data_IF_956115013991
#
_entry.id   IF_956115013991
#
_cell.length_a   1.000
_cell.length_b   1.000
_cell.length_c   1.000
_cell.angle_alpha   90.00
_cell.angle_beta   90.00
_cell.angle_gamma   90.00
#
_symmetry.space_group_name_H-M   'P 1'
#
loop_
_entity.id
_entity.type
_entity.pdbx_description
1 polymer ?
#
# COMPACT_ATOMS: atom_id res chain seq x y z
N UNK A 1 13.29 29.47 3.57
CA UNK A 1 12.01 29.27 4.16
C UNK A 1 10.73 28.40 3.05
N UNK A 2 10.85 28.65 2.18
CA UNK A 2 10.02 27.56 1.35
C UNK A 2 10.48 26.48 1.27
N UNK A 3 11.88 26.28 0.91
CA UNK A 3 12.50 24.80 1.30
C UNK A 3 12.01 23.60 2.61
N UNK A 4 12.37 24.15 3.58
CA UNK A 4 11.77 23.78 4.86
C UNK A 4 10.64 23.36 4.98
N UNK A 5 9.15 24.10 4.80
CA UNK A 5 7.79 24.00 4.50
C UNK A 5 7.22 23.42 3.29
N UNK A 6 8.22 22.97 2.24
CA UNK A 6 8.21 22.06 1.21
C UNK A 6 8.62 20.51 1.68
N UNK A 7 9.60 20.71 1.91
CA UNK A 7 10.17 19.36 3.05
C UNK A 7 9.28 18.83 4.38
N UNK A 8 8.37 19.81 4.38
CA UNK A 8 7.85 19.14 5.94
C UNK A 8 6.30 18.37 5.56
N UNK A 9 5.91 19.12 4.08
CA UNK A 9 4.99 18.29 3.32
C UNK A 9 4.77 17.89 2.76
N UNK A 10 6.13 17.23 2.21
CA UNK A 10 6.58 15.61 1.48
C UNK A 10 6.44 15.11 2.64
N UNK A 11 7.31 15.58 3.82
CA UNK A 11 7.49 14.45 5.16
C UNK A 11 6.11 14.19 6.08
N UNK A 12 5.49 15.02 5.75
CA UNK A 12 3.74 14.36 6.16
C UNK A 12 2.60 13.39 4.75
N UNK A 13 3.33 14.10 3.63
CA UNK A 13 2.70 13.08 2.54
C UNK A 13 2.87 11.67 2.60
N UNK A 14 4.79 11.51 2.68
CA UNK A 14 5.08 10.49 2.98
C UNK A 14 4.31 9.40 4.54
N UNK A 15 4.15 10.14 5.07
CA UNK A 15 4.03 9.50 6.79
C UNK A 15 1.83 9.04 6.17
N UNK A 16 1.36 9.99 5.52
CA UNK A 16 -0.03 9.37 5.54
C UNK A 16 -0.08 8.41 4.19
N UNK A 17 0.64 8.33 2.87
CA UNK A 17 0.80 7.45 2.38
C UNK A 17 1.11 5.92 2.51
N UNK A 18 2.42 6.19 3.50
CA UNK A 18 3.26 5.26 4.14
C UNK A 18 2.02 4.29 4.88
N UNK A 19 1.20 5.36 5.79
CA UNK A 19 0.07 4.77 6.91
C UNK A 19 -0.65 4.05 6.06
N UNK A 20 -1.32 4.60 4.92
CA UNK A 20 -2.53 4.21 4.43
C UNK A 20 -2.11 2.96 3.50
N UNK A 21 -0.37 2.90 2.91
CA UNK A 21 -0.26 1.41 2.56
C UNK A 21 -0.24 0.32 3.61
N UNK A 22 0.14 0.71 4.95
CA UNK A 22 0.22 -0.25 5.77
C UNK A 22 -1.45 -1.02 5.79
N UNK A 23 -1.80 -0.05 5.98
CA UNK A 23 -3.19 -0.36 6.31
C UNK A 23 -3.95 -1.12 4.96
N UNK A 24 -3.85 -0.89 3.98
CA UNK A 24 -4.26 -1.57 2.89
C UNK A 24 -3.47 -3.12 2.93
N UNK A 25 -2.27 -3.42 3.44
CA UNK A 25 -1.52 -4.29 3.54
C UNK A 25 -2.09 -5.28 4.97
N UNK A 26 -2.20 -4.70 6.26
CA UNK A 26 -3.02 -4.81 6.88
C UNK A 26 -4.49 -5.99 7.19
N UNK A 27 -5.17 -4.98 5.81
CA UNK A 27 -6.76 -5.43 5.52
C UNK A 27 -6.34 -6.74 4.45
N UNK A 28 -5.31 -6.47 3.66
CA UNK A 28 -5.13 -8.19 2.70
C UNK A 28 -4.91 -9.22 3.90
N UNK A 29 -3.94 -9.35 4.83
CA UNK A 29 -3.82 -10.30 6.03
C UNK A 29 -4.68 -10.99 6.17
N UNK A 30 -5.53 -9.83 7.01
CA UNK A 30 -7.20 -10.33 7.23
C UNK A 30 -8.37 -10.83 6.64
N UNK A 31 -8.21 -10.22 5.53
CA UNK A 31 -8.94 -11.22 4.13
C UNK A 31 -8.44 -12.38 4.11
N UNK A 32 -6.73 -12.99 3.62
CA UNK A 32 -6.78 -13.84 3.66
C UNK A 32 -6.89 -14.72 4.72
N UNK A 33 -6.75 -14.19 5.97
CA UNK A 33 -6.91 -15.25 7.12
C UNK A 33 -8.70 -15.90 7.07
N UNK A 34 -9.50 -14.78 6.84
CA UNK A 34 -11.03 -15.07 6.20
C UNK A 34 -10.99 -16.26 5.06
N UNK A 35 -10.38 -16.10 3.94
CA UNK A 35 -10.39 -16.63 2.70
C UNK A 35 -9.95 -17.94 3.17
N UNK A 36 -9.51 -18.22 4.31
CA UNK A 36 -8.27 -19.97 4.80
C UNK A 36 -9.94 -20.41 5.64
N UNK A 37 -10.56 -19.78 6.62
CA UNK A 37 -11.72 -20.09 7.19
C UNK A 37 -13.02 -20.22 6.45
N UNK A 38 -13.12 -19.74 5.73
CA UNK A 38 -15.02 -19.52 5.00
C UNK A 38 -14.50 -20.41 3.58
N UNK A 39 -13.61 -20.48 2.80
CA UNK A 39 -13.37 -20.81 1.42
C UNK A 39 -13.18 -22.13 1.29
N UNK A 40 -13.66 -22.80 0.61
CA UNK A 40 -13.93 -24.21 0.41
C UNK A 40 -12.62 -24.57 -0.40
N UNK A 41 -11.42 -25.76 -0.16
CA UNK A 41 -10.44 -26.26 -0.39
C UNK A 41 -10.30 -25.64 -1.78
N UNK A 42 -11.23 -26.56 -2.40
CA UNK A 42 -11.38 -26.39 -4.37
C UNK A 42 -10.79 -25.10 -4.83
N UNK A 43 -11.33 -24.28 -4.39
CA UNK A 43 -11.37 -22.69 -5.04
C UNK A 43 -10.75 -22.32 -4.17
N UNK A 44 -10.17 -22.31 -3.16
CA UNK A 44 -9.26 -21.41 -2.26
C UNK A 44 -8.18 -20.87 -2.86
N UNK A 45 -7.54 -21.51 -3.82
CA UNK A 45 -6.17 -20.91 -4.60
C UNK A 45 -6.64 -20.19 -5.78
N UNK A 46 -7.90 -20.00 -6.47
CA UNK A 46 -8.52 -19.34 -7.22
C UNK A 46 -8.67 -18.13 -6.14
N UNK A 47 -9.28 -17.78 -5.16
CA UNK A 47 -10.14 -16.78 -4.24
C UNK A 47 -8.56 -15.88 -4.07
N UNK A 48 -7.75 -16.38 -3.56
CA UNK A 48 -6.03 -15.96 -3.21
C UNK A 48 -5.91 -15.48 -4.21
N UNK A 49 -6.01 -16.04 -5.52
CA UNK A 49 -5.01 -15.14 -6.11
C UNK A 49 -5.83 -14.10 -6.77
N UNK A 50 -7.31 -13.92 -6.78
CA UNK A 50 -8.18 -13.45 -7.76
C UNK A 50 -7.35 -11.90 -6.16
N UNK A 51 -7.83 -12.53 -5.05
CA UNK A 51 -7.42 -11.38 -3.96
C UNK A 51 -6.40 -10.39 -4.22
N UNK A 52 -5.13 -11.32 -4.18
CA UNK A 52 -3.95 -10.78 -4.31
C UNK A 52 -3.65 -10.32 -5.70
N UNK A 53 -4.23 -10.76 -6.95
CA UNK A 53 -4.30 -9.36 -7.64
C UNK A 53 -4.68 -7.96 -7.31
N UNK A 54 -5.84 -8.02 -6.49
CA UNK A 54 -6.43 -6.58 -6.32
C UNK A 54 -5.53 -5.88 -5.40
N UNK A 55 -4.91 -6.51 -4.69
CA UNK A 55 -4.14 -5.90 -3.53
C UNK A 55 -2.68 -5.66 -4.11
N UNK A 56 -2.41 -6.34 -5.16
CA UNK A 56 -1.18 -5.60 -5.96
C UNK A 56 -1.78 -4.48 -6.17
N UNK A 57 -2.54 -4.55 -7.27
CA UNK A 57 -3.40 -3.11 -7.95
C UNK A 57 -3.49 -2.20 -7.21
N UNK A 58 -3.86 -2.38 -5.90
CA UNK A 58 -4.92 -1.78 -4.80
C UNK A 58 -3.25 -0.80 -4.62
N UNK A 59 -2.23 -1.33 -4.14
CA UNK A 59 -1.02 -1.02 -3.80
C UNK A 59 -0.13 0.00 -4.45
N UNK A 60 0.11 -0.06 -5.85
CA UNK A 60 0.19 0.17 -6.75
C UNK A 60 0.52 1.80 -6.73
N UNK A 61 -0.72 2.58 -6.72
CA UNK A 61 -0.73 4.01 -6.63
C UNK A 61 0.42 4.84 -5.25
N UNK A 62 -0.29 4.23 -4.66
CA UNK A 62 0.38 4.91 -3.17
C UNK A 62 2.47 4.64 -3.29
N UNK A 63 2.59 2.84 -4.20
CA UNK A 63 4.08 2.53 -4.15
C UNK A 63 5.01 3.96 -5.16
N UNK A 64 3.74 3.90 -6.14
CA UNK A 64 4.41 5.07 -6.74
C UNK A 64 4.48 6.48 -6.72
N UNK A 65 3.51 6.95 -5.89
CA UNK A 65 3.75 8.18 -5.09
C UNK A 65 4.94 8.35 -4.07
N UNK A 66 4.79 7.56 -3.49
CA UNK A 66 6.14 7.20 -2.00
C UNK A 66 7.54 7.54 -2.85
N UNK A 67 7.47 6.40 -3.95
CA UNK A 67 9.18 6.64 -4.49
C UNK A 67 9.26 7.81 -5.84
N UNK A 68 8.30 8.70 -5.80
CA UNK A 68 7.96 10.14 -6.27
C UNK A 68 8.17 11.13 -5.72
N UNK A 69 8.14 11.10 -4.29
CA UNK A 69 8.26 12.14 -3.16
C UNK A 69 9.67 11.65 -3.28
N UNK A 70 10.37 10.61 -2.52
CA UNK A 70 11.39 10.45 -2.06
C UNK A 70 12.64 10.70 -3.12
N UNK A 71 12.01 10.23 -4.08
CA UNK A 71 12.83 11.03 -5.11
C UNK A 71 13.20 12.56 -5.27
N UNK A 72 12.12 13.69 -5.08
CA UNK A 72 12.14 14.74 -4.82
C UNK A 72 13.14 14.85 -3.89
N UNK A 73 12.58 14.94 -2.71
CA UNK A 73 13.80 14.62 -1.39
C UNK A 73 15.30 14.44 -1.68
N UNK A 74 15.49 13.72 -2.15
CA UNK A 74 17.10 13.13 -2.58
C UNK A 74 17.32 13.58 -3.45
N UNK A 75 17.09 14.73 -4.23
CA UNK A 75 17.58 15.44 -5.49
C UNK A 75 18.07 16.66 -4.95
N UNK A 76 18.32 16.82 -3.68
CA UNK A 76 19.02 18.11 -3.18
C UNK A 76 20.45 18.32 -3.11
#
# INVERSE_FOLDING_TARGET
MEKAANDNRIAELLSLLSTTLANIDVEYDFELARIRVTAKPEIRAMIVDTVRQRHIARREPYVRQIAELRKRVGQR
#
